data_IF_965812033975
#
_entry.id   IF_965812033975
#
_cell.length_a   1.000
_cell.length_b   1.000
_cell.length_c   1.000
_cell.angle_alpha   90.00
_cell.angle_beta   90.00
_cell.angle_gamma   90.00
#
_symmetry.space_group_name_H-M   'P 1'
#
loop_
_entity.id
_entity.type
_entity.pdbx_description
1 polymer ?
#
# COMPACT_ATOMS: atom_id res chain seq x y z
N UNK A 1 22.33 5.18 13.40
CA UNK A 1 21.22 4.32 13.61
C UNK A 1 21.70 2.58 12.56
N UNK A 2 20.97 1.84 13.72
CA UNK A 2 21.25 0.61 13.05
C UNK A 2 20.23 0.26 12.17
N UNK A 3 20.81 -0.38 11.00
CA UNK A 3 19.58 -0.86 10.07
C UNK A 3 18.42 -1.93 10.86
N UNK A 4 18.14 -2.45 11.57
CA UNK A 4 16.79 -2.61 12.29
C UNK A 4 16.47 -1.24 12.61
N UNK A 5 16.88 -0.78 13.80
CA UNK A 5 16.07 0.35 14.15
C UNK A 5 15.58 1.62 13.00
N UNK A 6 15.83 1.51 11.72
CA UNK A 6 15.43 2.45 10.51
C UNK A 6 14.38 1.56 9.93
N UNK A 7 14.24 0.15 9.93
CA UNK A 7 13.62 -0.62 9.45
C UNK A 7 12.38 -0.28 10.18
N UNK A 8 12.45 -0.77 11.76
CA UNK A 8 11.75 -0.43 12.94
C UNK A 8 10.66 0.59 12.47
N UNK A 9 10.99 1.66 12.96
CA UNK A 9 10.60 3.30 12.23
C UNK A 9 10.16 3.10 10.71
N UNK A 10 10.57 2.96 9.95
CA UNK A 10 9.78 2.60 8.65
C UNK A 10 8.70 1.94 8.92
N UNK A 11 8.18 0.99 9.37
CA UNK A 11 6.95 0.52 9.68
C UNK A 11 6.06 1.19 10.74
N UNK A 12 6.81 1.54 11.56
CA UNK A 12 6.07 1.93 12.53
C UNK A 12 5.05 3.44 11.72
N UNK A 13 5.81 4.27 11.14
CA UNK A 13 5.27 5.48 10.11
C UNK A 13 4.27 5.49 9.41
N UNK A 14 4.85 4.07 8.60
CA UNK A 14 3.78 3.47 7.95
C UNK A 14 2.58 2.85 8.71
N UNK A 15 2.52 2.37 9.40
CA UNK A 15 1.49 2.04 10.12
C UNK A 15 0.49 3.04 10.60
N UNK A 16 1.27 4.38 11.36
CA UNK A 16 0.60 5.98 11.11
C UNK A 16 0.07 6.06 10.11
N UNK A 17 0.56 6.24 8.75
CA UNK A 17 0.01 6.68 7.81
C UNK A 17 -1.45 6.00 7.34
N UNK A 18 -0.98 4.62 7.74
CA UNK A 18 -2.06 3.95 7.11
C UNK A 18 -3.13 4.45 7.92
N UNK A 19 -3.52 4.06 9.11
CA UNK A 19 -4.55 4.72 10.42
C UNK A 19 -4.97 5.86 9.53
N UNK A 20 -4.13 7.10 9.41
CA UNK A 20 -4.53 8.32 8.57
C UNK A 20 -5.43 8.58 7.52
N UNK A 21 -4.83 7.88 6.65
CA UNK A 21 -5.38 7.27 5.66
C UNK A 21 -7.05 7.15 5.51
N UNK A 22 -7.00 5.79 6.40
CA UNK A 22 -8.12 5.07 7.04
C UNK A 22 -9.33 6.02 8.16
N UNK A 23 -8.63 6.58 8.33
CA UNK A 23 -9.58 7.74 9.13
C UNK A 23 -10.42 8.78 8.22
N UNK A 24 -9.63 9.05 6.84
CA UNK A 24 -10.34 9.60 6.15
C UNK A 24 -11.12 9.10 5.01
N UNK A 25 -10.74 7.73 5.10
CA UNK A 25 -11.88 7.07 4.37
C UNK A 25 -13.50 6.51 5.24
N UNK A 26 -12.86 7.31 6.43
CA UNK A 26 -14.35 6.74 7.36
C UNK A 26 -15.31 8.41 7.39
N UNK A 27 -14.71 9.22 7.48
CA UNK A 27 -15.05 10.36 7.83
C UNK A 27 -15.30 11.45 6.50
N UNK A 28 -15.94 10.82 5.33
CA UNK A 28 -15.53 11.44 4.35
C UNK A 28 -16.52 12.65 4.24
N UNK A 29 -17.50 12.73 4.97
CA UNK A 29 -18.17 14.67 5.33
C UNK A 29 -17.68 15.11 6.73
N UNK A 30 -16.50 14.97 6.81
CA UNK A 30 -16.31 16.01 8.39
C UNK A 30 -14.74 16.02 8.20
N UNK A 31 -14.35 16.51 9.03
CA UNK A 31 -12.62 17.43 9.56
C UNK A 31 -11.69 16.09 9.01
N UNK A 32 -12.09 15.17 9.40
CA UNK A 32 -11.67 13.94 9.68
C UNK A 32 -11.22 13.32 8.25
N UNK A 33 -11.77 14.04 6.78
CA UNK A 33 -11.71 13.67 5.72
C UNK A 33 -10.12 14.28 5.03
N UNK A 34 -9.73 14.75 5.96
CA UNK A 34 -8.00 15.55 5.43
C UNK A 34 -6.88 14.91 6.06
N UNK A 35 -6.97 13.90 6.94
CA UNK A 35 -6.17 13.12 7.59
C UNK A 35 -4.91 12.85 6.81
N UNK A 36 -5.58 12.25 5.09
CA UNK A 36 -4.63 11.94 4.43
C UNK A 36 -3.52 12.87 3.95
N UNK A 37 -3.91 14.08 4.27
CA UNK A 37 -2.56 15.05 3.57
C UNK A 37 -1.64 15.02 4.81
N UNK A 38 -1.95 14.82 6.40
CA UNK A 38 -0.65 14.18 7.30
C UNK A 38 -0.31 13.33 6.90
N UNK A 39 -0.52 12.53 6.56
CA UNK A 39 -0.15 10.87 5.97
C UNK A 39 0.61 11.39 4.42
N UNK A 40 0.30 12.00 4.01
CA UNK A 40 1.24 12.45 2.83
C UNK A 40 2.38 13.51 3.04
N UNK A 41 2.31 14.55 4.12
CA UNK A 41 2.87 15.08 4.02
C UNK A 41 4.11 14.29 5.14
N UNK A 42 3.81 13.47 6.37
CA UNK A 42 4.65 12.62 6.88
C UNK A 42 5.56 11.40 5.36
N UNK A 43 5.02 11.62 4.70
CA UNK A 43 5.49 10.79 3.22
C UNK A 43 6.24 11.98 2.48
N UNK A 44 6.24 12.37 2.44
CA UNK A 44 7.85 13.96 1.45
C UNK A 44 8.38 13.99 2.90
N UNK A 45 8.22 13.91 3.92
CA UNK A 45 9.07 14.06 5.22
C UNK A 45 10.07 12.77 5.08
N UNK A 46 9.38 11.33 5.10
CA UNK A 46 10.19 10.51 4.93
C UNK A 46 11.41 10.35 3.77
N UNK A 47 10.43 11.14 2.40
CA UNK A 47 11.67 10.83 1.34
C UNK A 47 13.01 12.05 1.81
N UNK A 48 12.91 13.04 2.42
CA UNK A 48 13.91 13.83 3.28
C UNK A 48 15.20 12.80 3.55
N UNK A 49 14.97 11.58 4.58
CA UNK A 49 15.59 10.69 5.47
C UNK A 49 15.71 9.55 4.62
N UNK A 50 14.87 9.13 3.60
CA UNK A 50 15.36 8.20 3.18
C UNK A 50 14.52 8.68 1.59
N UNK A 51 15.74 9.31 1.14
CA UNK A 51 15.40 9.71 -0.59
C UNK A 51 15.43 8.68 -1.14
N UNK A 52 14.14 8.59 -2.36
CA UNK A 52 14.17 7.56 -2.91
C UNK A 52 15.19 8.03 -4.64
N UNK A 53 16.10 7.44 -4.75
CA UNK A 53 17.14 7.53 -5.77
C UNK A 53 16.36 7.68 -7.36
N UNK A 54 16.98 8.52 -8.09
CA UNK A 54 16.52 8.31 -9.66
C UNK A 54 16.07 6.77 -10.35
N UNK A 55 17.03 5.52 -9.86
CA UNK A 55 16.88 4.23 -10.46
C UNK A 55 15.35 3.92 -10.03
N UNK A 56 15.29 4.06 -7.86
CA UNK A 56 14.11 3.88 -7.14
C UNK A 56 12.47 4.44 -7.80
N UNK A 57 12.93 5.65 -8.31
CA UNK A 57 11.88 6.00 -8.64
C UNK A 57 10.83 5.81 -9.83
N UNK A 58 11.47 4.65 -10.69
CA UNK A 58 10.68 4.42 -11.83
C UNK A 58 9.85 2.82 -10.64
N UNK A 59 10.38 2.38 -9.90
CA UNK A 59 10.13 1.24 -8.93
C UNK A 59 8.75 2.27 -8.26
N UNK A 60 9.50 2.60 -7.74
CA UNK A 60 8.46 3.45 -6.90
C UNK A 60 6.73 4.17 -7.70
N UNK A 61 6.66 4.34 -9.04
CA UNK A 61 5.83 4.57 -10.15
C UNK A 61 5.20 3.44 -10.14
N UNK A 62 6.27 2.34 -10.67
CA UNK A 62 5.78 1.30 -11.02
C UNK A 62 4.82 0.89 -9.89
N UNK A 63 5.01 0.45 -8.50
CA UNK A 63 4.73 -0.22 -7.18
C UNK A 63 3.32 1.12 -7.02
N UNK A 64 3.68 1.75 -6.97
CA UNK A 64 2.05 3.14 -7.54
C UNK A 64 1.14 2.88 -8.16
N UNK A 65 1.40 3.21 -9.16
CA UNK A 65 0.66 2.64 -10.37
C UNK A 65 0.10 1.48 -10.87
N UNK A 66 0.50 0.14 -10.17
CA UNK A 66 0.13 -0.83 -10.18
C UNK A 66 -0.94 -1.36 -8.52
N UNK A 67 -0.80 -0.64 -7.88
CA UNK A 67 -1.62 -0.48 -6.83
C UNK A 67 -2.69 -0.31 -7.03
N UNK A 68 -2.43 1.70 -7.80
CA UNK A 68 -3.83 2.26 -7.87
C UNK A 68 -4.74 1.30 -8.48
N UNK A 69 -4.39 1.09 -10.22
CA UNK A 69 -4.87 0.28 -11.07
C UNK A 69 -5.40 -0.60 -11.09
N UNK A 70 -4.92 -1.62 -9.78
CA UNK A 70 -5.41 -3.06 -9.12
C UNK A 70 -6.48 -2.34 -8.46
N UNK A 71 -6.60 -2.26 -7.46
CA UNK A 71 -7.77 -1.34 -6.74
C UNK A 71 -8.89 -0.67 -7.21
N UNK A 72 -8.88 0.24 -8.26
CA UNK A 72 -9.35 0.45 -9.72
C UNK A 72 -10.10 -0.06 -9.96
N UNK A 73 -9.62 -1.25 -10.50
CA UNK A 73 -10.27 -2.35 -11.55
C UNK A 73 -11.03 -3.68 -10.48
N UNK A 74 -10.32 -3.81 -9.02
CA UNK A 74 -11.25 -4.07 -8.17
C UNK A 74 -12.52 -3.94 -7.69
N UNK A 75 -12.19 -2.35 -7.17
CA UNK A 75 -13.54 -1.58 -7.50
C UNK A 75 -14.66 -1.54 -8.37
N UNK A 76 -14.22 -1.46 -9.80
CA UNK A 76 -14.75 -1.54 -11.18
C UNK A 76 -15.35 -2.80 -11.02
N UNK A 77 -14.92 -4.28 -10.78
CA UNK A 77 -15.54 -5.20 -10.44
C UNK A 77 -16.39 -5.61 -9.52
N UNK A 78 -16.92 -4.47 -8.54
CA UNK A 78 -17.23 -4.65 -7.25
C UNK A 78 -17.26 -5.73 -6.51
N UNK A 79 -15.86 -5.96 -5.91
CA UNK A 79 -14.88 -6.27 -5.20
C UNK A 79 -15.28 -5.82 -3.88
N UNK A 80 -14.96 -4.59 -3.76
CA UNK A 80 -15.13 -3.55 -2.77
C UNK A 80 -15.62 -2.22 -3.76
N UNK A 81 -16.61 -1.27 -2.49
CA UNK A 81 -17.12 0.02 -3.17
C UNK A 81 -16.74 0.56 -1.27
N UNK A 82 -16.38 2.45 -2.18
CA UNK A 82 -16.79 3.35 -1.22
C UNK A 82 -18.12 4.18 -1.53
N UNK A 83 -18.10 5.00 -0.46
CA UNK A 83 -19.18 5.87 -0.31
C UNK A 83 -19.23 7.16 -1.31
N UNK A 84 -18.23 7.15 -1.62
CA UNK A 84 -17.64 8.43 -3.27
C UNK A 84 -17.72 7.23 -4.20
N UNK A 85 -18.75 8.19 -5.12
CA UNK A 85 -18.97 7.56 -6.24
C UNK A 85 -18.01 8.23 -7.48
N UNK A 86 -16.94 7.34 -8.27
CA UNK A 86 -16.35 7.99 -9.27
C UNK A 86 -16.00 6.77 -9.77
N UNK A 87 -14.68 7.25 -11.14
CA UNK A 87 -14.09 6.06 -11.97
C UNK A 87 -13.03 5.53 -11.17
N UNK A 88 -12.41 6.23 -10.06
CA UNK A 88 -11.30 5.56 -9.41
C UNK A 88 -11.09 6.14 -8.21
N UNK A 89 -10.49 4.88 -7.67
CA UNK A 89 -10.37 5.10 -6.12
C UNK A 89 -10.23 6.57 -5.49
N UNK A 90 -10.54 6.79 -4.22
CA UNK A 90 -10.63 7.59 -3.52
C UNK A 90 -9.20 8.26 -3.03
N UNK A 91 -8.76 9.72 -3.28
CA UNK A 91 -7.45 10.03 -3.08
C UNK A 91 -6.50 9.34 -1.88
N UNK A 92 -7.51 9.13 -0.69
CA UNK A 92 -6.63 8.58 0.12
C UNK A 92 -5.97 7.24 0.50
N UNK A 93 -6.84 6.77 -0.30
CA UNK A 93 -6.27 4.64 -0.56
C UNK A 93 -4.99 5.01 -1.89
N UNK A 94 -4.65 6.50 -2.56
CA UNK A 94 -3.95 6.08 -3.47
C UNK A 94 -2.84 7.37 -3.04
N UNK A 95 -2.87 8.02 -1.90
CA UNK A 95 -2.05 8.20 -1.57
C UNK A 95 -1.34 7.10 -0.32
N UNK A 96 -2.34 6.61 0.32
CA UNK A 96 -1.74 5.19 0.85
C UNK A 96 -0.89 4.20 0.46
N UNK A 97 -1.16 4.10 -1.00
CA UNK A 97 -0.89 3.18 -2.00
C UNK A 97 0.62 3.99 -2.25
N UNK A 98 0.90 5.37 -2.63
CA UNK A 98 2.23 6.20 -2.24
C UNK A 98 3.45 5.93 -0.66
N UNK A 99 2.63 6.20 0.07
CA UNK A 99 3.48 5.75 1.44
C UNK A 99 3.81 3.93 1.25
N UNK A 100 2.99 3.55 0.78
CA UNK A 100 3.16 1.99 0.50
C UNK A 100 4.45 2.01 -0.20
N UNK A 101 4.27 2.73 -1.64
CA UNK A 101 5.12 2.36 -2.34
C UNK A 101 6.65 2.23 -2.18
N UNK A 102 6.91 3.88 -1.29
CA UNK A 102 8.33 4.30 -0.74
C UNK A 102 8.42 2.92 0.35
N UNK A 103 7.64 2.87 1.41
CA UNK A 103 8.13 1.88 2.29
C UNK A 103 8.65 0.66 1.96
N UNK A 104 8.18 0.26 0.96
CA UNK A 104 8.50 -1.24 0.08
C UNK A 104 9.43 -1.24 -0.26
N UNK A 105 10.09 -0.10 -1.08
CA UNK A 105 11.61 -0.01 -1.85
C UNK A 105 12.68 0.14 -0.59
N UNK A 106 12.12 0.59 0.47
CA UNK A 106 13.39 0.77 1.81
C UNK A 106 13.04 -0.80 2.90
N UNK A 107 12.29 -1.51 2.57
CA UNK A 107 12.04 -2.73 3.20
C UNK A 107 12.91 -4.36 2.51
N UNK A 108 14.37 -3.65 2.24
CA UNK A 108 15.49 -4.88 1.77
C UNK A 108 15.41 -6.10 2.52
N UNK A 109 14.96 -6.71 4.01
CA UNK A 109 14.74 -7.51 4.38
C UNK A 109 13.53 -8.16 3.81
N UNK A 110 12.38 -7.56 3.50
CA UNK A 110 11.11 -8.13 2.79
C UNK A 110 11.74 -8.98 1.25
N UNK A 111 12.61 -8.10 0.24
CA UNK A 111 12.36 -7.75 -0.88
C UNK A 111 13.32 -9.27 -0.77
N UNK A 112 14.29 -9.77 -0.13
CA UNK A 112 15.04 -11.13 -0.30
C UNK A 112 14.62 -12.42 -0.22
N UNK A 113 13.29 -12.47 0.28
CA UNK A 113 12.95 -13.68 0.52
C UNK A 113 11.32 -14.07 0.44
N UNK A 114 10.97 -14.87 -1.03
CA UNK A 114 9.91 -14.67 -1.79
C UNK A 114 8.63 -15.06 -0.73
N UNK A 115 9.16 -16.21 0.44
CA UNK A 115 7.82 -17.06 0.60
C UNK A 115 7.40 -15.83 1.82
N UNK A 116 8.36 -15.02 2.23
CA UNK A 116 8.17 -13.87 3.41
C UNK A 116 7.00 -12.71 2.69
N UNK A 117 7.76 -12.09 1.79
CA UNK A 117 7.20 -11.50 0.65
C UNK A 117 5.38 -11.94 0.29
N UNK A 118 5.52 -13.29 -0.28
CA UNK A 118 4.23 -13.84 -0.56
C UNK A 118 3.12 -13.89 0.70
N UNK A 119 3.98 -14.45 1.98
CA UNK A 119 2.56 -14.85 2.81
C UNK A 119 2.41 -13.51 3.64
N UNK A 120 3.09 -11.94 3.57
CA UNK A 120 2.84 -11.19 4.46
C UNK A 120 2.35 -10.12 3.52
N UNK A 121 2.19 -10.34 2.29
CA UNK A 121 1.56 -9.66 1.22
C UNK A 121 0.15 -10.17 1.48
N UNK A 122 -0.39 -11.62 0.91
CA UNK A 122 -1.64 -11.95 0.95
C UNK A 122 -2.08 -11.96 2.46
N UNK A 123 -1.34 -11.99 3.45
CA UNK A 123 -2.13 -11.77 4.85
C UNK A 123 -2.28 -10.80 5.77
N UNK A 124 -1.63 -9.84 5.70
CA UNK A 124 -1.30 -8.28 5.65
C UNK A 124 -2.23 -7.30 4.86
N UNK A 125 -2.00 -7.39 3.20
CA UNK A 125 -2.22 -7.23 2.22
C UNK A 125 -4.09 -7.50 2.60
N UNK A 126 -4.86 -8.45 2.73
CA UNK A 126 -6.32 -8.86 2.80
C UNK A 126 -6.64 -8.07 3.68
N UNK A 127 -5.96 -8.38 5.04
CA UNK A 127 -6.24 -8.09 6.26
C UNK A 127 -6.28 -6.31 6.88
N UNK A 128 -5.25 -6.10 5.30
CA UNK A 128 -6.01 -4.07 5.56
C UNK A 128 -7.21 -3.85 4.91
N UNK A 129 -7.54 -4.62 3.85
CA UNK A 129 -8.83 -4.52 3.27
C UNK A 129 -10.08 -4.99 4.21
N UNK A 130 -9.94 -5.96 4.89
CA UNK A 130 -10.31 -6.65 5.73
C UNK A 130 -10.94 -5.62 6.94
N UNK A 131 -9.76 -4.90 7.79
CA UNK A 131 -10.17 -3.52 8.71
C UNK A 131 -10.48 -2.59 8.36
N UNK A 132 -10.14 -2.31 7.39
CA UNK A 132 -10.89 -0.90 6.28
C UNK A 132 -12.55 -1.31 6.22
N UNK A 133 -12.82 -2.32 6.15
CA UNK A 133 -14.04 -2.57 5.77
C UNK A 133 -15.16 -2.72 7.17
N UNK A 134 -14.11 -3.29 8.10
CA UNK A 134 -14.77 -3.33 9.71
C UNK A 134 -14.64 -1.56 10.51
N UNK A 135 -13.79 -1.13 9.69
CA UNK A 135 -14.34 0.64 10.12
C UNK A 135 -15.04 1.43 9.86
N UNK A 136 -15.35 0.36 8.43
CA UNK A 136 -16.68 1.23 7.42
C UNK A 136 -15.75 2.46 6.42
N UNK A 137 -14.58 2.17 6.14
CA UNK A 137 -14.00 3.36 5.31
C UNK A 137 -13.65 2.73 3.91
N UNK A 138 -14.49 1.51 3.92
CA UNK A 138 -14.55 0.48 2.68
C UNK A 138 -15.92 -0.14 2.57
N UNK A 139 -16.79 -0.91 1.55
CA UNK A 139 -17.95 -1.93 2.10
C UNK A 139 -17.14 -2.79 0.55
N UNK A 140 -17.23 -4.08 1.10
CA UNK A 140 -17.52 -5.22 0.24
C UNK A 140 -19.25 -5.33 -0.07
N UNK A 141 -18.83 -5.37 -1.64
CA UNK A 141 -20.10 -5.74 -2.36
C UNK A 141 -20.34 -7.25 -2.58
N UNK A 142 -19.67 -7.74 -2.38
CA UNK A 142 -19.62 -9.34 -3.14
C UNK A 142 -19.87 -10.00 -1.27
N UNK A 143 -20.51 -11.40 -1.40
CA UNK A 143 -20.19 -12.08 0.15
C UNK A 143 -18.94 -12.28 0.84
N UNK A 144 -18.36 -12.20 2.04
CA UNK A 144 -17.36 -11.59 2.54
C UNK A 144 -16.15 -13.07 2.12
N UNK A 145 -16.72 -13.78 2.36
CA UNK A 145 -15.34 -15.21 2.16
C UNK A 145 -15.05 -14.85 0.70
N UNK A 146 -15.64 -14.78 -0.36
CA UNK A 146 -15.11 -14.39 -1.74
C UNK A 146 -14.43 -13.06 -1.96
N UNK A 147 -14.63 -12.36 -1.77
CA UNK A 147 -13.87 -10.90 -1.65
C UNK A 147 -12.65 -11.16 -0.61
N UNK A 148 -12.48 -11.67 0.03
CA UNK A 148 -11.48 -12.06 1.45
C UNK A 148 -10.41 -13.13 0.34
N UNK A 149 -11.15 -14.53 -0.27
CA UNK A 149 -10.14 -15.27 -1.25
C UNK A 149 -9.83 -14.33 -2.55
N UNK A 150 -10.74 -13.45 -3.09
CA UNK A 150 -10.03 -12.31 -4.33
C UNK A 150 -8.91 -11.66 -3.63
N UNK A 151 -9.06 -10.98 -3.17
CA UNK A 151 -8.34 -10.35 -2.19
C UNK A 151 -6.57 -10.88 -1.78
N UNK A 152 -6.47 -12.18 -1.21
CA UNK A 152 -5.59 -12.85 -1.26
C UNK A 152 -5.05 -13.58 -2.06
N UNK A 153 -5.56 -14.08 -2.97
CA UNK A 153 -5.18 -14.28 -3.97
C UNK A 153 -4.67 -12.94 -4.98
N UNK A 154 -5.35 -11.47 -5.07
CA UNK A 154 -4.94 -10.61 -5.87
C UNK A 154 -3.80 -9.97 -5.18
N UNK A 155 -3.40 -10.11 -3.27
CA UNK A 155 -2.47 -9.29 -3.12
C UNK A 155 -0.87 -10.50 -3.34
N UNK A 156 -1.51 -11.88 -3.08
CA UNK A 156 -0.12 -12.65 -3.52
C UNK A 156 0.71 -12.79 -4.86
N UNK A 157 -0.13 -12.37 -5.58
CA UNK A 157 -0.02 -12.12 -7.25
C UNK A 157 0.57 -11.01 -7.24
N UNK A 158 0.13 -9.71 -6.71
CA UNK A 158 1.32 -8.46 -6.31
C UNK A 158 2.30 -8.35 -5.90
N UNK A 159 2.79 -9.17 -4.41
CA UNK A 159 3.56 -9.36 -3.83
C UNK A 159 4.65 -10.08 -5.02
N UNK A 160 4.03 -10.98 -5.43
CA UNK A 160 5.36 -12.07 -6.61
C UNK A 160 5.48 -11.01 -7.53
N UNK A 161 4.63 -9.85 -8.43
CA UNK A 161 5.29 -9.33 -9.40
C UNK A 161 6.30 -8.27 -8.59
N UNK A 162 5.92 -7.97 -7.86
CA UNK A 162 6.90 -6.58 -7.24
C UNK A 162 8.35 -7.71 -6.70
N UNK A 163 8.08 -9.23 -6.44
CA UNK A 163 9.37 -9.61 -6.36
C UNK A 163 10.32 -9.47 -7.23
N UNK A 164 9.47 -10.06 -8.48
CA UNK A 164 10.14 -10.04 -9.74
C UNK A 164 10.58 -8.82 -10.03
N UNK A 165 10.02 -7.91 -9.47
CA UNK A 165 10.84 -6.14 -10.20
C UNK A 165 11.76 -6.10 -9.57
N UNK A 166 11.71 -6.17 -8.55
CA UNK A 166 12.74 -6.02 -7.62
C UNK A 166 14.19 -6.90 -7.70
N UNK A 167 14.11 -8.11 -8.14
CA UNK A 167 15.05 -8.82 -8.83
C UNK A 167 15.08 -8.48 -10.15
N UNK A 168 14.97 -8.18 -10.95
CA UNK A 168 15.37 -7.31 -11.81
C UNK A 168 16.63 -7.25 -12.36
N UNK A 169 17.46 -7.29 -12.97
CA UNK A 169 18.94 -6.52 -13.29
C UNK A 169 18.89 -5.07 -12.80
N UNK A 170 18.41 -4.16 -13.39
CA UNK A 170 18.29 -3.10 -13.11
C UNK A 170 18.03 -2.58 -11.77
N UNK A 171 17.75 -3.33 -10.77
CA UNK A 171 17.70 -3.17 -9.22
C UNK A 171 18.80 -3.08 -8.39
N UNK A 172 19.16 -4.53 -9.23
CA UNK A 172 20.70 -5.33 -7.97
C UNK A 172 21.55 -4.22 -7.68
N UNK A 173 21.86 -2.97 -9.15
CA UNK A 173 23.10 -2.74 -9.27
C UNK A 173 23.16 -1.68 -7.99
N UNK A 174 21.87 -1.40 -7.57
CA UNK A 174 21.35 0.06 -6.59
C UNK A 174 20.94 0.01 -5.54
N UNK A 175 20.78 -1.53 -4.96
CA UNK A 175 20.41 -2.16 -3.31
C UNK A 175 21.23 -3.01 -2.91
N UNK A 176 22.73 -2.69 -3.52
CA UNK A 176 23.59 -3.51 -3.24
C UNK A 176 24.75 -2.60 -2.82
#
# INVERSE_FOLDING_TARGET
>A
MSPLLITGISVIVFQIQWWLCIFSGIYQHGHGQYAYWIAFALFLINLLYQPITRPMLLFFLILFSCGVANDTLLMQLKVFGFSFQGALIPVWLMILWACFSGWFLHAQWLNQRLTVILSLFSICGTGSYYFAARLHALTFLMPLHYALMIMALDWFCLGFLFFIIVRCRCMKRFLG
#
